data_IF_458711078153
#
_entry.id   IF_458711078153
#
_cell.length_a   1.000
_cell.length_b   1.000
_cell.length_c   1.000
_cell.angle_alpha   90.00
_cell.angle_beta   90.00
_cell.angle_gamma   90.00
#
_symmetry.space_group_name_H-M   'P 1'
#
loop_
_entity.id
_entity.type
_entity.pdbx_description
1 polymer ?
#
# COMPACT_ATOMS: atom_id res chain seq x y z
N UNK A 1 15.52 -18.70 -10.11
CA UNK A 1 14.51 -18.50 -9.24
C UNK A 1 13.10 -19.01 -9.92
N UNK A 2 12.39 -19.15 -8.70
CA UNK A 2 11.30 -19.49 -8.81
C UNK A 2 10.42 -18.82 -10.01
N UNK A 3 9.90 -19.51 -11.38
CA UNK A 3 9.27 -18.72 -12.38
C UNK A 3 7.98 -18.17 -12.57
N UNK A 4 7.20 -19.03 -11.34
CA UNK A 4 6.14 -18.86 -11.22
C UNK A 4 5.45 -18.41 -9.83
N UNK A 5 6.19 -17.14 -9.17
CA UNK A 5 5.54 -16.28 -8.27
C UNK A 5 4.54 -15.66 -8.31
N UNK A 6 3.65 -15.81 -7.76
CA UNK A 6 2.26 -14.81 -8.35
C UNK A 6 2.08 -13.68 -6.97
N UNK A 7 1.41 -12.73 -7.14
CA UNK A 7 1.38 -11.74 -6.03
C UNK A 7 0.17 -10.61 -6.53
N UNK A 8 0.10 -10.83 -4.69
CA UNK A 8 -1.25 -10.00 -5.07
C UNK A 8 -1.30 -8.36 -4.63
N UNK A 9 -2.14 -7.76 -5.42
CA UNK A 9 -1.28 -6.45 -4.82
C UNK A 9 -3.17 -5.27 -4.48
N UNK A 10 -3.02 -4.75 -3.77
CA UNK A 10 -3.45 -4.11 -2.88
C UNK A 10 -3.33 -2.22 -2.96
N UNK A 11 -4.18 -1.91 -3.06
CA UNK A 11 -3.79 0.05 -2.98
C UNK A 11 -5.09 0.62 -2.13
N UNK A 12 -3.84 1.34 -1.12
CA UNK A 12 -5.00 2.54 -0.32
C UNK A 12 -4.69 4.33 -0.71
N UNK A 13 -5.70 4.70 -0.35
CA UNK A 13 -6.06 6.06 -1.25
C UNK A 13 -5.28 7.02 0.17
N UNK A 14 -4.70 7.40 0.50
CA UNK A 14 -5.00 8.85 1.32
C UNK A 14 -4.01 9.93 0.90
N UNK A 15 -5.27 10.59 1.63
CA UNK A 15 -5.50 12.47 1.19
C UNK A 15 -4.20 13.23 2.05
N UNK A 16 -3.68 13.70 2.22
CA UNK A 16 -2.16 14.48 2.86
C UNK A 16 -3.12 15.48 3.59
N UNK A 17 -4.62 15.99 3.79
CA UNK A 17 -5.41 16.41 5.02
C UNK A 17 -6.02 15.54 5.75
N UNK A 18 -5.64 14.05 5.89
CA UNK A 18 -6.22 12.84 6.28
C UNK A 18 -4.91 12.22 6.85
N UNK A 19 -3.36 12.69 6.15
CA UNK A 19 -2.45 11.52 6.54
C UNK A 19 -2.04 11.34 8.21
N UNK A 20 -3.02 12.23 9.37
CA UNK A 20 -2.54 11.95 10.57
C UNK A 20 -2.93 10.82 10.60
N UNK A 21 -3.77 10.76 12.20
CA UNK A 21 -3.36 9.38 12.88
C UNK A 21 -4.23 8.09 11.89
N UNK A 22 -4.97 8.23 11.13
CA UNK A 22 -6.08 7.62 10.02
C UNK A 22 -4.73 7.07 8.97
N UNK A 23 -3.95 7.88 8.39
CA UNK A 23 -3.64 7.47 7.15
C UNK A 23 -2.05 6.23 7.84
N UNK A 24 -1.43 6.65 8.91
CA UNK A 24 -0.41 5.85 9.46
C UNK A 24 -1.23 4.46 10.24
N UNK A 25 -2.25 4.80 10.51
CA UNK A 25 -3.23 3.02 11.05
C UNK A 25 -3.51 2.27 10.07
N UNK A 26 -4.24 3.20 8.69
CA UNK A 26 -4.54 1.77 7.57
C UNK A 26 -3.27 1.37 7.08
N UNK A 27 -1.80 2.28 6.49
CA UNK A 27 -0.83 1.70 6.42
C UNK A 27 0.32 0.73 7.43
N UNK A 28 -0.22 0.81 8.80
CA UNK A 28 0.20 -0.24 9.81
C UNK A 28 -0.55 -1.00 9.79
N UNK A 29 -1.94 -1.57 9.95
CA UNK A 29 -2.69 -2.31 9.25
C UNK A 29 -2.26 -3.21 7.77
N UNK A 30 -2.02 -2.86 7.16
CA UNK A 30 -1.86 -3.33 5.74
C UNK A 30 -0.50 -3.70 6.00
N UNK A 31 0.57 -3.42 6.06
CA UNK A 31 2.14 -3.91 6.98
C UNK A 31 1.82 -5.17 7.70
N UNK A 32 0.83 -5.19 8.78
CA UNK A 32 0.26 -6.45 9.87
C UNK A 32 0.26 -7.46 8.95
N UNK A 33 -0.97 -7.41 8.09
CA UNK A 33 -1.73 -8.36 7.34
C UNK A 33 -0.03 -9.00 6.35
N UNK A 34 1.08 -8.89 6.22
CA UNK A 34 1.72 -9.07 5.30
C UNK A 34 2.26 -8.21 4.17
N UNK A 35 1.60 -7.47 3.92
CA UNK A 35 1.60 -6.75 2.44
C UNK A 35 2.99 -6.08 2.73
N UNK A 36 3.46 -5.80 1.38
CA UNK A 36 4.36 -5.05 1.54
C UNK A 36 4.63 -3.88 0.46
N UNK A 37 4.87 -2.47 0.90
CA UNK A 37 4.77 -1.53 0.17
C UNK A 37 5.83 -1.69 -0.87
N UNK A 38 4.82 -1.38 -2.05
CA UNK A 38 5.78 -1.25 -3.37
C UNK A 38 6.05 -0.10 -4.28
N UNK A 39 4.94 0.48 -4.27
CA UNK A 39 5.22 1.94 -4.77
C UNK A 39 4.16 2.92 -4.34
N UNK A 40 4.11 4.06 -4.37
CA UNK A 40 3.86 5.51 -4.00
C UNK A 40 3.72 6.21 -5.16
N UNK A 41 2.03 6.77 -5.70
CA UNK A 41 1.81 7.67 -6.40
C UNK A 41 1.12 8.76 -6.02
N UNK A 42 1.81 9.60 -6.24
CA UNK A 42 0.80 10.80 -5.99
C UNK A 42 0.05 12.07 -7.36
N UNK A 43 -0.96 11.50 -6.92
CA UNK A 43 -2.20 12.00 -7.91
C UNK A 43 -2.89 13.42 -7.16
N UNK A 44 -2.06 14.45 -8.71
CA UNK A 44 -2.32 15.80 -7.61
C UNK A 44 -3.43 16.15 -6.67
N UNK A 45 -3.83 17.17 -6.22
CA UNK A 45 -4.47 17.70 -5.20
C UNK A 45 -4.37 16.62 -3.65
N UNK A 46 -2.94 16.47 -3.59
CA UNK A 46 -2.62 15.73 -2.21
C UNK A 46 -3.05 15.26 -1.74
N UNK A 47 -3.37 13.62 -3.01
CA UNK A 47 -3.92 12.32 -2.86
C UNK A 47 -2.95 11.99 -3.00
N UNK A 48 -2.46 10.69 -2.39
CA UNK A 48 -1.06 9.87 -2.28
C UNK A 48 -1.83 8.08 -2.38
N UNK A 49 -1.58 7.45 -3.40
CA UNK A 49 -2.03 6.37 -3.30
C UNK A 49 -0.52 4.92 -2.60
N UNK A 50 -1.06 4.57 -1.93
CA UNK A 50 0.31 3.47 -1.56
C UNK A 50 -0.24 2.39 -1.94
N UNK A 51 0.61 1.66 -2.79
CA UNK A 51 0.53 0.49 -3.80
C UNK A 51 1.52 -1.07 -3.04
N UNK A 52 0.68 -1.99 -2.58
CA UNK A 52 1.49 -3.29 -1.61
C UNK A 52 1.16 -3.89 -2.41
N UNK A 53 2.21 -5.05 -2.62
CA UNK A 53 2.18 -6.34 -3.09
C UNK A 53 3.02 -7.44 -1.63
N UNK A 54 1.98 -8.72 -2.06
CA UNK A 54 2.39 -9.74 -1.14
C UNK A 54 2.66 -10.92 -2.06
N UNK A 55 3.27 -11.75 -1.64
CA UNK A 55 3.17 -12.86 -2.44
C UNK A 55 2.13 -13.80 -2.32
N UNK A 56 1.79 -14.98 -3.05
CA UNK A 56 0.70 -15.78 -3.28
C UNK A 56 1.00 -16.91 -3.01
N UNK A 57 0.96 -18.19 -1.73
CA UNK A 57 1.39 -19.40 -2.26
C UNK A 57 0.92 -20.56 -3.00
#
# INVERSE_FOLDING_TARGET
MPQNQRYEYKSIEVRALAFGDEGEEKINRVASEGWQLKETVEVGGGTTHYIFERPVE
#
